data_IF_843609843860
#
_entry.id   IF_843609843860
#
_cell.length_a   1.000
_cell.length_b   1.000
_cell.length_c   1.000
_cell.angle_alpha   90.00
_cell.angle_beta   90.00
_cell.angle_gamma   90.00
#
_symmetry.space_group_name_H-M   'P 1'
#
loop_
_entity.id
_entity.type
_entity.pdbx_description
1 polymer ?
#
# COMPACT_ATOMS: atom_id res chain seq x y z
N UNK A 1 -2.76 2.29 -20.53
CA UNK A 1 -3.17 0.88 -19.87
C UNK A 1 -4.44 0.09 -19.34
N UNK A 2 -4.32 -0.99 -19.04
CA UNK A 2 -6.26 -1.42 -18.55
C UNK A 2 -6.41 -1.43 -17.08
N UNK A 3 -7.28 -1.09 -16.86
CA UNK A 3 -7.49 -0.51 -14.91
C UNK A 3 -7.03 -1.50 -13.86
N UNK A 4 -7.18 -2.66 -14.20
CA UNK A 4 -6.94 -3.93 -13.52
C UNK A 4 -5.45 -4.87 -14.19
N UNK A 5 -4.86 -4.23 -14.63
CA UNK A 5 -3.65 -4.23 -15.06
C UNK A 5 -2.97 -3.41 -14.27
N UNK A 6 -3.37 -2.18 -14.69
CA UNK A 6 -2.20 -0.62 -13.92
C UNK A 6 -2.40 -1.79 -11.98
N UNK A 7 -3.30 -1.84 -11.80
CA UNK A 7 -4.20 -2.42 -10.12
C UNK A 7 -2.64 -3.61 -9.56
N UNK A 8 -2.52 -4.48 -10.88
CA UNK A 8 -1.51 -5.66 -10.91
C UNK A 8 -0.51 -5.14 -10.46
N UNK A 9 0.68 -4.13 -11.73
CA UNK A 9 1.93 -3.59 -11.58
C UNK A 9 2.19 -2.83 -10.37
N UNK A 10 1.41 -2.02 -9.53
CA UNK A 10 1.48 -1.33 -8.67
C UNK A 10 1.50 -1.33 -7.78
N UNK A 11 0.69 -3.09 -7.08
CA UNK A 11 1.23 -3.65 -6.04
C UNK A 11 2.10 -4.86 -6.12
N UNK A 12 1.79 -4.70 -7.58
CA UNK A 12 3.59 -6.33 -7.87
C UNK A 12 4.76 -5.05 -7.25
N UNK A 13 4.71 -3.74 -7.64
CA UNK A 13 6.24 -3.41 -6.92
C UNK A 13 6.31 -2.78 -6.00
N UNK A 14 5.01 -2.21 -5.15
CA UNK A 14 5.30 -2.30 -3.76
C UNK A 14 4.96 -3.01 -3.00
N UNK A 15 4.25 -4.75 -3.06
CA UNK A 15 4.54 -5.61 -2.26
C UNK A 15 6.08 -6.12 -2.90
N UNK A 16 6.94 -6.13 -4.00
CA UNK A 16 8.77 -6.23 -3.94
C UNK A 16 9.18 -5.45 -3.35
N UNK A 17 8.65 -4.43 -3.20
CA UNK A 17 9.73 -3.33 -2.07
C UNK A 17 9.75 -3.99 -0.75
N UNK A 18 8.62 -4.22 -0.38
CA UNK A 18 8.46 -4.60 0.96
C UNK A 18 8.99 -6.10 0.72
N UNK A 19 9.35 -7.00 0.39
CA UNK A 19 9.41 -8.09 0.58
C UNK A 19 11.03 -8.06 0.00
N UNK A 20 11.46 -7.12 -0.68
CA UNK A 20 13.50 -6.99 -0.62
C UNK A 20 13.64 -6.38 0.50
N UNK A 21 12.87 -5.07 1.14
CA UNK A 21 13.28 -4.34 2.05
C UNK A 21 13.30 -5.05 3.69
N UNK A 22 12.27 -6.12 3.70
CA UNK A 22 12.33 -7.31 4.48
C UNK A 22 13.29 -8.02 4.89
N UNK A 23 13.76 -8.50 3.29
CA UNK A 23 14.67 -9.17 3.99
C UNK A 23 16.15 -9.32 3.48
N UNK A 24 16.44 -7.93 2.79
CA UNK A 24 17.71 -7.20 3.52
C UNK A 24 18.21 -6.70 4.56
N UNK A 25 17.22 -6.47 5.81
CA UNK A 25 17.08 -5.80 6.93
C UNK A 25 17.77 -4.78 6.74
N UNK A 26 17.09 -3.64 5.90
CA UNK A 26 17.23 -2.30 5.27
C UNK A 26 16.35 -1.39 6.17
N UNK A 27 17.35 -0.59 7.06
CA UNK A 27 16.67 0.41 7.95
C UNK A 27 16.12 1.39 7.30
N UNK A 28 16.37 2.20 6.16
CA UNK A 28 15.67 2.29 5.13
C UNK A 28 14.89 2.13 4.45
N UNK A 29 14.23 0.56 5.04
CA UNK A 29 13.06 0.14 4.55
C UNK A 29 11.53 0.78 4.57
N UNK A 30 10.85 1.44 5.41
CA UNK A 30 10.00 2.47 5.52
C UNK A 30 9.97 3.68 3.99
N UNK A 31 11.32 4.06 4.43
CA UNK A 31 11.33 5.10 3.21
C UNK A 31 11.28 4.48 1.70
N UNK A 32 11.62 3.16 1.48
CA UNK A 32 11.88 2.83 0.13
C UNK A 32 10.87 2.29 0.00
N UNK A 33 10.02 1.74 0.53
CA UNK A 33 8.33 0.96 0.56
C UNK A 33 7.61 2.51 -0.28
N UNK A 34 7.38 3.32 0.75
CA UNK A 34 6.80 4.55 0.95
C UNK A 34 7.01 5.56 -0.58
N UNK A 35 8.32 5.73 -1.04
CA UNK A 35 8.74 5.98 -2.06
C UNK A 35 8.75 5.34 -3.55
N UNK A 36 8.08 3.84 -3.29
CA UNK A 36 7.35 2.64 -3.96
C UNK A 36 6.15 3.06 -4.94
N UNK A 37 6.10 3.55 -3.37
CA UNK A 37 4.26 3.44 -3.37
C UNK A 37 4.01 5.07 -4.35
N UNK A 38 4.85 6.04 -3.85
CA UNK A 38 4.37 7.33 -4.43
C UNK A 38 4.84 6.99 -6.26
N UNK A 39 5.60 6.40 -6.49
CA UNK A 39 6.08 6.87 -7.89
C UNK A 39 4.89 5.87 -8.06
N UNK A 40 4.23 4.23 -7.64
CA UNK A 40 3.21 3.88 -9.04
C UNK A 40 1.82 4.89 -8.46
N UNK A 41 1.73 5.59 -7.73
CA UNK A 41 0.74 6.41 -7.54
C UNK A 41 0.69 7.13 -8.79
N UNK A 42 1.87 7.95 -8.94
CA UNK A 42 2.14 8.90 -9.73
C UNK A 42 2.00 8.12 -11.04
N UNK A 43 2.81 7.11 -11.45
CA UNK A 43 2.19 6.44 -12.56
C UNK A 43 1.20 5.82 -13.07
N UNK A 44 0.06 5.17 -12.00
CA UNK A 44 -1.14 4.75 -11.90
C UNK A 44 -2.75 5.69 -11.95
N UNK A 45 -2.26 6.58 -10.95
CA UNK A 45 -2.82 7.36 -10.52
C UNK A 45 -4.66 7.98 -11.90
N UNK A 46 -4.05 8.33 -12.60
CA UNK A 46 -4.92 8.73 -13.90
C UNK A 46 -5.60 7.37 -14.61
N UNK A 47 -5.03 5.95 -14.31
CA UNK A 47 -5.46 5.40 -15.00
C UNK A 47 -6.49 4.27 -14.20
N UNK A 48 -6.41 3.85 -12.85
CA UNK A 48 -7.07 2.98 -11.97
C UNK A 48 -7.38 3.54 -10.83
N UNK A 49 -6.94 4.74 -10.53
CA UNK A 49 -6.72 5.53 -9.34
C UNK A 49 -5.83 5.19 -8.24
N UNK A 50 -4.89 4.08 -8.92
CA UNK A 50 -3.73 3.80 -7.97
C UNK A 50 -4.14 3.41 -6.31
N UNK A 51 -4.72 2.37 -6.49
CA UNK A 51 -5.34 1.86 -4.62
C UNK A 51 -4.16 1.00 -4.09
N UNK A 52 -3.97 -0.07 -5.27
CA UNK A 52 -2.97 -1.12 -4.48
C UNK A 52 -2.90 -1.68 -3.14
N UNK A 53 -3.70 -1.92 -2.66
CA UNK A 53 -4.35 -2.06 -1.35
C UNK A 53 -6.05 -2.13 -1.24
N UNK A 54 -6.22 -3.60 -1.04
CA UNK A 54 -8.04 -3.75 -0.91
C UNK A 54 -8.69 -2.91 -0.05
N UNK A 55 -8.11 -2.62 1.39
CA UNK A 55 -8.58 -1.65 2.19
C UNK A 55 -8.95 -0.30 1.60
N UNK A 56 -7.96 -0.07 0.75
CA UNK A 56 -7.86 1.51 0.12
C UNK A 56 -8.80 1.45 -1.23
N UNK A 57 -9.22 0.19 -1.56
CA UNK A 57 -10.19 0.00 -2.44
C UNK A 57 -11.48 0.25 -2.16
N UNK A 58 -12.06 -0.68 -0.75
CA UNK A 58 -13.08 -0.53 0.17
C UNK A 58 -13.56 0.72 0.25
N UNK A 59 -12.30 1.37 0.69
CA UNK A 59 -12.48 2.89 1.75
C UNK A 59 -12.86 3.80 0.19
N UNK A 60 -12.26 3.79 -1.30
CA UNK A 60 -12.63 4.70 -2.16
C UNK A 60 -14.33 4.14 -2.82
N UNK A 61 -14.87 3.05 -2.45
CA UNK A 61 -15.91 2.54 -2.76
C UNK A 61 -16.84 2.93 -1.75
N UNK A 62 -16.50 2.96 -0.52
CA UNK A 62 -17.39 3.86 0.62
C UNK A 62 -17.65 5.31 0.49
N UNK A 63 -16.97 5.87 -0.29
CA UNK A 63 -16.77 7.20 -0.52
C UNK A 63 -17.66 7.37 -2.39
N UNK A 64 -17.90 6.18 -2.76
CA UNK A 64 -18.79 6.30 -3.69
C UNK A 64 -17.99 7.24 -4.83
N UNK A 65 -16.62 6.20 -5.36
CA UNK A 65 -15.45 6.64 -6.24
C UNK A 65 -15.25 5.85 -7.15
N UNK A 66 -15.92 4.36 -6.71
CA UNK A 66 -15.78 3.80 -7.99
C UNK A 66 -17.17 2.57 -7.94
N UNK A 67 -17.22 1.37 -8.77
CA UNK A 67 -18.84 0.96 -8.45
C UNK A 67 -18.40 -0.47 -7.58
N UNK A 68 -19.91 -0.78 -7.19
CA UNK A 68 -19.77 -2.20 -6.24
C UNK A 68 -19.00 -3.25 -7.47
N UNK A 69 -19.42 -3.52 -8.51
CA UNK A 69 -18.45 -4.20 -9.39
C UNK A 69 -17.49 -4.44 -10.01
N UNK A 70 -16.94 -2.88 -9.04
CA UNK A 70 -14.90 -2.98 -9.51
C UNK A 70 -14.61 -3.98 -8.42
N UNK A 71 -15.35 -3.78 -7.40
CA UNK A 71 -14.49 -4.24 -5.91
C UNK A 71 -13.50 -5.47 -5.92
N UNK A 72 -14.55 -6.25 -6.29
CA UNK A 72 -14.13 -7.54 -6.48
C UNK A 72 -12.81 -7.54 -7.98
N UNK A 73 -13.01 -7.12 -8.79
CA UNK A 73 -11.43 -7.38 -9.45
C UNK A 73 -10.17 -6.67 -9.55
N UNK A 74 -10.57 -5.56 -8.42
CA UNK A 74 -9.73 -5.13 -7.98
C UNK A 74 -8.81 -5.64 -6.98
N UNK A 75 -9.35 -5.75 -6.49
CA UNK A 75 -8.95 -6.70 -4.84
C UNK A 75 -8.09 -8.07 -5.85
N UNK A 76 -8.70 -8.74 -6.68
CA UNK A 76 -8.37 -9.91 -7.47
C UNK A 76 -6.52 -9.56 -8.06
N UNK A 77 -6.82 -8.31 -9.15
CA UNK A 77 -5.82 -8.17 -9.66
C UNK A 77 -4.47 -7.47 -8.75
N UNK A 78 -5.25 -6.92 -7.05
CA UNK A 78 -4.17 -6.43 -6.25
C UNK A 78 -3.37 -8.14 -5.39
N UNK A 79 -4.46 -8.95 -5.46
CA UNK A 79 -3.49 -10.20 -4.72
C UNK A 79 -2.76 -10.76 -5.54
N UNK A 80 -3.04 -10.63 -6.81
CA UNK A 80 -2.27 -11.33 -7.85
C UNK A 80 -1.05 -10.89 -8.02
N UNK A 81 -0.93 -9.25 -7.81
CA UNK A 81 0.08 -8.83 -8.03
C UNK A 81 1.38 -9.13 -6.81
N UNK A 82 0.55 -9.08 -5.62
CA UNK A 82 1.24 -9.49 -4.67
C UNK A 82 1.89 -10.93 -4.80
N UNK A 83 1.36 -12.02 -5.10
CA UNK A 83 1.60 -13.21 -5.08
C UNK A 83 2.51 -13.04 -5.94
N UNK A 84 2.37 -12.87 -7.41
CA UNK A 84 3.79 -12.51 -7.91
C UNK A 84 4.86 -11.90 -7.49
N UNK A 85 4.94 -10.67 -6.83
CA UNK A 85 6.02 -10.61 -6.42
C UNK A 85 6.58 -10.97 -5.40
N UNK A 86 6.12 -11.65 -4.69
CA UNK A 86 6.25 -12.33 -3.61
C UNK A 86 7.20 -13.78 -3.99
N UNK A 87 6.40 -14.01 -4.93
CA UNK A 87 7.32 -15.84 -5.08
C UNK A 87 8.88 -14.71 -5.96
N UNK A 88 8.53 -14.12 -6.93
CA UNK A 88 10.20 -13.22 -7.27
C UNK A 88 10.83 -12.96 -6.04
N UNK A 89 10.91 -12.15 -5.25
CA UNK A 89 11.14 -11.84 -3.51
C UNK A 89 11.82 -13.36 -3.50
N UNK A 90 11.30 -14.38 -3.46
CA UNK A 90 12.04 -15.52 -3.00
C UNK A 90 12.53 -16.07 -4.25
N UNK A 91 12.21 -15.70 -5.03
CA UNK A 91 13.20 -16.21 -6.51
C UNK A 91 14.68 -15.55 -6.12
N UNK A 92 14.58 -14.15 -5.78
CA UNK A 92 15.99 -13.27 -5.83
C UNK A 92 16.71 -13.73 -4.53
N UNK A 93 15.69 -13.93 -3.65
CA UNK A 93 16.85 -14.05 -2.17
C UNK A 93 16.69 -15.05 -1.54
N UNK A 94 15.71 -16.46 -1.82
CA UNK A 94 16.12 -17.79 -1.31
C UNK A 94 14.96 -17.57 0.38
N UNK A 95 14.41 -16.15 0.46
CA UNK A 95 13.73 -16.28 1.54
C UNK A 95 12.45 -15.93 1.77
N UNK A 96 11.14 -16.27 2.32
CA UNK A 96 9.89 -15.86 2.70
C UNK A 96 10.20 -14.49 3.65
N UNK A 97 9.06 -13.76 3.22
CA UNK A 97 8.78 -12.97 4.42
C UNK A 97 7.51 -12.82 4.31
N UNK A 98 6.83 -11.63 5.47
CA UNK A 98 5.53 -11.27 6.49
C UNK A 98 5.64 -10.06 7.25
N UNK A 99 4.76 -9.88 7.19
CA UNK A 99 4.27 -8.56 8.01
C UNK A 99 3.93 -9.72 9.38
N UNK A 100 4.81 -9.44 10.43
CA UNK A 100 5.26 -10.24 11.80
C UNK A 100 5.07 -9.08 12.92
N UNK A 101 4.06 -9.40 14.15
CA UNK A 101 4.30 -8.30 15.23
C UNK A 101 6.15 -8.31 15.72
N UNK A 102 6.36 -7.04 16.04
CA UNK A 102 7.33 -7.17 16.77
C UNK A 102 8.17 -7.98 17.94
N UNK A 103 9.35 -8.68 17.85
CA UNK A 103 8.74 -9.24 19.52
C UNK A 103 8.69 -8.63 20.79
N UNK A 104 7.26 -8.97 21.50
CA UNK A 104 6.83 -8.36 22.72
C UNK A 104 5.47 -7.73 22.62
N UNK A 105 5.62 -7.01 21.25
CA UNK A 105 3.90 -6.55 20.89
C UNK A 105 2.91 -7.54 21.20
N UNK A 106 1.85 -6.99 22.21
CA UNK A 106 0.45 -8.30 22.10
C UNK A 106 -0.44 -7.56 21.08
N UNK A 107 -1.62 -8.35 20.99
CA UNK A 107 -2.24 -8.21 19.58
C UNK A 107 -3.06 -6.75 19.69
N UNK A 108 -3.47 -6.23 21.13
CA UNK A 108 -3.86 -5.38 20.89
C UNK A 108 -2.86 -4.14 20.14
N UNK A 109 -2.06 -3.68 20.80
CA UNK A 109 -0.87 -3.02 20.37
C UNK A 109 -1.00 -3.24 18.69
N UNK A 110 -0.69 -4.49 18.29
CA UNK A 110 -0.48 -4.42 16.83
C UNK A 110 -1.76 -4.23 16.48
N UNK A 111 -2.96 -4.41 16.77
CA UNK A 111 -4.45 -4.01 15.72
C UNK A 111 -4.93 -2.50 16.21
N UNK A 112 -4.47 -2.13 17.07
CA UNK A 112 -4.21 -0.28 17.40
C UNK A 112 -2.88 0.11 16.33
N UNK A 113 -1.96 -0.41 16.27
CA UNK A 113 -0.83 0.44 15.28
C UNK A 113 -1.78 0.27 14.00
N UNK A 114 -2.18 -1.11 13.19
CA UNK A 114 -2.96 -0.97 12.17
C UNK A 114 -3.87 -0.28 11.68
N UNK A 115 -5.08 0.04 12.68
CA UNK A 115 -6.55 0.95 13.06
C UNK A 115 -5.57 2.16 12.30
N UNK A 116 -4.62 2.91 13.03
CA UNK A 116 -4.49 3.60 13.39
C UNK A 116 -3.37 4.19 12.27
N UNK A 117 -3.05 3.42 11.41
CA UNK A 117 -2.15 4.06 10.17
C UNK A 117 -2.97 3.64 8.66
N UNK A 118 -3.95 2.55 8.83
CA UNK A 118 -4.94 2.29 8.28
C UNK A 118 -5.92 3.40 7.74
N UNK A 119 -6.29 4.14 8.72
CA UNK A 119 -7.43 4.72 9.23
C UNK A 119 -6.30 6.66 8.30
N UNK A 120 -5.35 6.70 8.95
CA UNK A 120 -4.15 7.48 8.53
C UNK A 120 -4.18 7.80 6.63
N UNK A 121 -3.77 6.18 5.87
CA UNK A 121 -3.53 6.09 4.69
C UNK A 121 -5.03 6.32 3.88
N UNK A 122 -6.13 5.86 4.72
CA UNK A 122 -6.94 6.12 4.08
C UNK A 122 -8.13 7.64 4.10
N UNK A 123 -7.76 8.04 5.14
CA UNK A 123 -7.69 9.54 5.49
C UNK A 123 -6.90 10.85 4.53
N UNK A 124 -5.94 9.94 4.35
CA UNK A 124 -5.04 11.18 3.37
C UNK A 124 -5.47 10.93 1.50
N UNK A 125 -5.94 9.49 1.34
CA UNK A 125 -6.10 9.49 0.19
C UNK A 125 -7.39 9.89 -0.37
N UNK A 126 -8.51 9.85 0.77
CA UNK A 126 -9.58 10.52 0.30
C UNK A 126 -9.43 11.74 0.24
N UNK A 127 -8.68 12.75 0.91
CA UNK A 127 -8.32 14.01 0.81
C UNK A 127 -8.05 14.69 0.02
N UNK A 128 -6.76 14.22 -0.60
CA UNK A 128 -6.10 14.17 -1.84
C UNK A 128 -6.19 13.73 -2.80
N UNK A 129 -6.50 12.72 -3.07
CA UNK A 129 -6.81 12.02 -4.19
C UNK A 129 -8.39 11.49 -4.74
N UNK A 130 -9.39 11.90 -3.93
CA UNK A 130 -10.96 12.04 -4.02
C UNK A 130 -11.96 13.36 -4.33
N UNK A 131 -11.16 14.13 -3.64
CA UNK A 131 -12.24 15.12 -2.73
C UNK A 131 -11.78 16.62 -4.05
N UNK A 132 -13.10 16.95 -4.28
CA UNK A 132 -13.04 18.13 -5.39
C UNK A 132 -12.67 19.22 -4.72
N UNK A 133 -12.30 19.54 -3.55
CA UNK A 133 -11.40 20.69 -3.19
C UNK A 133 -9.86 20.58 -3.35
N UNK A 134 -9.35 19.19 -3.45
CA UNK A 134 -8.30 19.14 -3.73
C UNK A 134 -7.75 18.59 -5.74
N UNK A 135 -8.86 18.51 -6.52
CA UNK A 135 -8.83 18.52 -7.35
C UNK A 135 -7.75 19.34 -8.30
N UNK A 136 -6.82 18.11 -9.36
CA UNK A 136 -5.96 19.00 -9.70
C UNK A 136 -4.19 19.19 -9.14
N UNK A 137 -4.64 18.26 -8.07
CA UNK A 137 -3.26 18.93 -6.81
C UNK A 137 -2.14 17.74 -8.27
N UNK A 138 -0.88 18.32 -7.52
CA UNK A 138 -0.23 17.72 -7.84
C UNK A 138 1.03 16.67 -7.03
N UNK A 139 0.53 17.10 -5.62
CA UNK A 139 1.16 16.48 -4.66
C UNK A 139 0.34 14.99 -4.15
N UNK A 140 -0.15 14.52 -4.78
CA UNK A 140 -1.45 13.43 -4.12
C UNK A 140 -0.30 11.89 -3.54
N UNK A 141 0.50 12.03 -5.07
CA UNK A 141 1.29 11.07 -4.80
C UNK A 141 2.30 10.65 -3.71
N UNK A 142 2.65 12.08 -3.48
CA UNK A 142 4.05 12.22 -2.43
C UNK A 142 3.18 12.14 -0.85
N UNK A 143 1.65 13.05 -0.70
CA UNK A 143 0.92 12.72 0.69
C UNK A 143 1.06 10.94 0.61
N UNK A 144 0.35 10.41 -0.44
CA UNK A 144 -0.45 9.11 0.17
C UNK A 144 1.37 7.76 0.61
N UNK A 145 2.31 8.26 -0.42
CA UNK A 145 3.55 7.45 -0.41
C UNK A 145 4.40 7.81 0.80
N UNK A 146 4.24 9.16 1.33
CA UNK A 146 4.93 9.37 2.61
C UNK A 146 4.21 9.11 4.21
N UNK A 147 2.73 9.10 3.96
CA UNK A 147 1.82 8.71 4.96
C UNK A 147 2.35 6.98 5.07
N UNK A 148 2.30 6.35 4.49
CA UNK A 148 2.91 4.44 4.43
C UNK A 148 4.44 5.02 5.15
N UNK A 149 5.26 5.72 4.50
CA UNK A 149 6.53 5.66 4.88
C UNK A 149 6.53 6.47 6.44
N UNK A 150 5.64 7.10 6.68
CA UNK A 150 5.73 7.30 8.34
C UNK A 150 5.21 6.26 9.33
N UNK A 151 4.53 5.68 8.75
CA UNK A 151 3.22 4.66 9.26
C UNK A 151 4.39 3.43 9.44
N UNK A 152 5.20 3.21 8.94
CA UNK A 152 6.53 2.01 8.68
C UNK A 152 7.78 2.26 9.40
N UNK A 153 8.16 3.61 9.47
CA UNK A 153 9.17 4.04 10.80
C UNK A 153 8.33 4.32 12.42
N UNK A 154 7.07 4.95 12.45
CA UNK A 154 6.44 4.79 13.48
C UNK A 154 5.89 3.45 14.16
N UNK A 155 5.24 2.54 13.27
CA UNK A 155 4.67 1.47 14.05
C UNK A 155 4.70 -0.09 13.51
N UNK A 156 6.06 0.00 12.32
CA UNK A 156 6.34 -1.02 11.78
C UNK A 156 7.11 -1.76 12.97
N UNK A 157 8.09 -1.72 13.70
CA UNK A 157 8.25 -2.18 14.98
C UNK A 157 7.84 -3.19 15.66
N UNK A 158 6.58 -2.62 15.77
CA UNK A 158 5.48 -3.07 16.44
C UNK A 158 4.35 -3.83 15.93
N UNK A 159 4.05 -3.59 14.78
CA UNK A 159 2.66 -4.58 14.06
C UNK A 159 3.40 -5.05 12.87
N UNK A 160 4.60 -4.63 11.92
CA UNK A 160 5.14 -4.91 10.73
C UNK A 160 4.64 -4.19 9.85
N UNK A 161 3.57 -3.34 10.32
CA UNK A 161 3.09 -2.29 9.22
C UNK A 161 2.57 -2.69 7.60
N UNK A 162 1.13 -3.24 8.00
CA UNK A 162 0.41 -4.02 6.96
C UNK A 162 -1.03 -3.19 6.62
N UNK A 163 -0.79 -1.92 6.89
CA UNK A 163 -1.87 -0.99 6.67
C UNK A 163 -2.00 -0.33 5.34
#
# INVERSE_FOLDING_TARGET
MKKYLTEFIGTFFLVFSIGMAATSGNPLAPLAIGLTLMVMVYMGGHVSGAHYNPAVTVGIFMRGKIGASEIGPYIAAQIAGALVASGAVHFLTGKAFAPEPGGGAGVVEVLLAEIIFTFALMLVVLNVATSKATEGNSYYGLAIGFTVTAGAFAVGPISGGAF
#
